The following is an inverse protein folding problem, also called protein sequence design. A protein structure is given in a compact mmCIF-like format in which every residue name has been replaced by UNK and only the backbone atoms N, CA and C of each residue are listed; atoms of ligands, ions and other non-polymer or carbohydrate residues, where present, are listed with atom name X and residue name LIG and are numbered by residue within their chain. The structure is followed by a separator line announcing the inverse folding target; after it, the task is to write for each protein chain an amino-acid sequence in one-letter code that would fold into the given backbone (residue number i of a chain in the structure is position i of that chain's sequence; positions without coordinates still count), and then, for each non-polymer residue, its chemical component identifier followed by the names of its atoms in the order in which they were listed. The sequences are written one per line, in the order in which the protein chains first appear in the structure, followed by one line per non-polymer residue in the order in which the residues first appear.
data_IF_830033831651
#
_entry.id   IF_830033831651
#
_cell.length_a   1.000
_cell.length_b   1.000
_cell.length_c   1.000
_cell.angle_alpha   90.00
_cell.angle_beta   90.00
_cell.angle_gamma   90.00
#
_symmetry.space_group_name_H-M   'P 1'
#
loop_
_entity.id
_entity.type
_entity.pdbx_description
1 polymer ?
#
# COMPACT_ATOMS: atom_id res chain seq x y z
N UNK A 1 5.15 4.72 11.48
CA UNK A 1 4.22 4.23 10.59
C UNK A 1 2.82 4.07 11.33
N UNK A 2 1.27 4.56 10.17
CA UNK A 2 0.35 4.94 10.85
C UNK A 2 -0.13 3.54 11.05
N UNK A 3 -0.77 2.68 11.69
CA UNK A 3 -1.68 2.46 11.76
C UNK A 3 -3.27 1.98 11.20
N UNK A 4 -3.66 1.13 10.18
CA UNK A 4 -4.90 1.09 9.71
C UNK A 4 -5.88 -0.33 10.44
N UNK A 5 -7.07 -0.14 10.64
CA UNK A 5 -7.70 -1.23 10.91
C UNK A 5 -8.56 -1.49 9.63
N UNK A 6 -8.58 -2.80 9.13
CA UNK A 6 -9.78 -3.16 8.03
C UNK A 6 -10.55 -4.59 8.02
N UNK A 7 -11.66 -4.62 7.87
CA UNK A 7 -12.49 -6.05 7.99
C UNK A 7 -11.76 -6.63 7.07
N UNK A 8 -11.59 -7.99 6.65
CA UNK A 8 -11.32 -8.73 5.73
C UNK A 8 -12.44 -9.93 5.72
N UNK A 9 -13.16 -10.29 4.45
CA UNK A 9 -13.40 -11.53 4.13
C UNK A 9 -12.82 -13.14 4.25
N UNK A 10 -13.17 -13.98 5.42
CA UNK A 10 -12.33 -14.82 5.73
C UNK A 10 -11.50 -15.27 4.43
N UNK A 11 -12.16 -15.67 3.49
CA UNK A 11 -11.84 -16.47 2.66
C UNK A 11 -10.72 -15.30 1.18
N UNK A 12 -10.64 -14.38 1.78
CA UNK A 12 -9.49 -13.38 1.30
C UNK A 12 -8.63 -13.66 2.06
N UNK A 13 -8.51 -13.48 3.61
CA UNK A 13 -7.65 -13.87 4.17
C UNK A 13 -6.81 -15.40 4.25
N UNK A 14 -7.90 -15.81 3.86
CA UNK A 14 -6.69 -17.46 3.65
C UNK A 14 -6.08 -17.62 2.92
N UNK A 15 -6.92 -16.85 1.74
CA UNK A 15 -5.97 -16.91 0.08
C UNK A 15 -4.61 -15.90 0.48
N UNK A 16 -4.72 -14.77 0.51
CA UNK A 16 -3.59 -14.58 1.47
C UNK A 16 -2.23 -14.91 2.06
N UNK A 17 -3.00 -15.81 3.34
CA UNK A 17 -2.27 -16.99 4.08
C UNK A 17 -1.45 -17.94 3.73
N UNK A 18 -2.08 -18.57 2.34
CA UNK A 18 -1.61 -19.40 1.04
C UNK A 18 -0.16 -18.97 0.91
N UNK A 19 -0.02 -17.46 0.42
CA UNK A 19 1.01 -16.75 -0.07
C UNK A 19 2.23 -16.27 1.08
N UNK A 20 2.08 -16.41 2.38
CA UNK A 20 3.07 -15.88 3.49
C UNK A 20 3.49 -17.18 3.92
N UNK A 21 4.46 -16.72 4.06
CA UNK A 21 5.72 -17.85 4.91
C UNK A 21 6.75 -17.91 4.63
N UNK A 22 7.84 -19.18 4.77
CA UNK A 22 9.19 -19.30 4.27
C UNK A 22 9.58 -19.40 2.74
N UNK A 23 8.43 -20.22 2.66
CA UNK A 23 7.96 -20.88 1.30
C UNK A 23 7.31 -19.44 0.31
N UNK A 24 6.55 -18.63 0.99
CA UNK A 24 5.70 -17.57 0.87
C UNK A 24 6.53 -16.93 -0.15
N UNK A 25 5.44 -15.51 -1.06
CA UNK A 25 5.98 -14.55 -1.61
C UNK A 25 6.34 -13.18 -0.83
N UNK A 26 5.95 -13.24 0.85
CA UNK A 26 5.63 -12.49 1.41
C UNK A 26 6.08 -13.08 3.09
N UNK A 27 6.85 -12.00 3.82
CA UNK A 27 7.07 -12.64 4.89
C UNK A 27 6.43 -12.36 6.13
N UNK A 28 5.19 -12.07 5.85
CA UNK A 28 4.07 -11.74 6.37
C UNK A 28 3.09 -10.80 6.23
N UNK A 29 1.79 -11.38 7.05
CA UNK A 29 0.40 -10.66 6.24
C UNK A 29 0.83 -8.99 5.84
N UNK A 30 1.55 -8.10 7.02
CA UNK A 30 1.62 -6.64 6.71
C UNK A 30 2.17 -6.43 5.57
N UNK A 31 3.51 -7.42 5.10
CA UNK A 31 4.15 -7.42 4.04
C UNK A 31 3.61 -7.34 2.87
N UNK A 32 2.64 -8.71 2.73
CA UNK A 32 1.94 -8.77 1.82
C UNK A 32 0.44 -7.60 1.47
N UNK A 33 0.34 -7.20 2.34
CA UNK A 33 -1.14 -5.95 2.30
C UNK A 33 -0.20 -4.52 2.00
N UNK A 34 0.94 -4.58 2.14
CA UNK A 34 1.77 -3.46 2.40
C UNK A 34 1.97 -3.59 0.30
N UNK A 35 2.91 -5.02 0.31
CA UNK A 35 3.24 -4.93 -1.31
C UNK A 35 1.68 -4.88 -2.47
N UNK A 36 0.67 -5.41 -2.11
CA UNK A 36 -0.14 -5.68 -2.59
C UNK A 36 -0.88 -3.66 -2.96
N UNK A 37 -1.02 -3.29 -1.95
CA UNK A 37 -1.29 -1.80 -2.13
C UNK A 37 -0.04 -1.21 -3.25
N UNK A 38 0.92 -1.21 -3.08
CA UNK A 38 2.00 -0.63 -3.71
C UNK A 38 2.02 -1.08 -5.27
N UNK A 39 1.80 -2.24 -5.69
CA UNK A 39 1.33 -2.92 -6.87
C UNK A 39 0.33 -2.38 -7.33
N UNK A 40 -0.67 -2.53 -6.94
CA UNK A 40 -2.06 -1.46 -7.53
C UNK A 40 -1.96 0.02 -7.54
N UNK A 41 -0.95 0.86 -6.95
CA UNK A 41 -1.08 2.14 -7.19
C UNK A 41 0.39 2.44 -7.80
N UNK A 42 1.27 1.61 -8.18
CA UNK A 42 2.27 1.23 -9.65
C UNK A 42 1.57 1.35 -10.91
N UNK A 43 0.67 0.63 -10.73
CA UNK A 43 -0.32 0.22 -12.01
C UNK A 43 -1.06 1.43 -12.22
N UNK A 44 -1.70 1.77 -11.28
CA UNK A 44 -2.42 3.54 -11.37
C UNK A 44 -1.63 4.39 -12.03
N UNK A 45 -0.58 4.29 -11.48
CA UNK A 45 0.11 5.59 -12.32
C UNK A 45 0.70 5.00 -13.52
N UNK A 46 0.82 4.03 -13.97
CA UNK A 46 1.20 3.30 -15.44
C UNK A 46 0.35 3.62 -16.59
N UNK A 47 -1.43 3.69 -15.56
CA UNK A 47 -2.22 3.59 -16.46
C UNK A 47 -2.83 5.61 -16.51
N UNK A 48 -2.51 6.11 -15.42
CA UNK A 48 -2.44 7.43 -15.69
C UNK A 48 -1.44 8.50 -16.70
N UNK A 49 -0.74 7.71 -16.70
CA UNK A 49 1.13 8.18 -17.20
C UNK A 49 0.15 8.06 -19.13
N UNK A 50 -0.21 6.83 -19.63
CA UNK A 50 -0.76 6.07 -20.76
C UNK A 50 -2.01 6.83 -21.00
N UNK A 51 -3.13 7.66 -20.54
CA UNK A 51 -4.06 8.02 -20.87
C UNK A 51 -4.10 9.87 -20.48
N UNK A 52 -2.82 10.49 -20.25
CA UNK A 52 -2.43 11.73 -20.35
C UNK A 52 -3.14 12.43 -18.98
N UNK A 53 -3.30 11.82 -17.99
CA UNK A 53 -3.85 12.67 -16.96
C UNK A 53 -3.13 12.86 -15.76
N UNK A 54 -1.83 13.37 -16.16
CA UNK A 54 -1.14 13.92 -15.07
C UNK A 54 -0.94 15.05 -14.82
N UNK A 55 -1.82 15.97 -14.33
CA UNK A 55 -2.32 17.32 -14.03
C UNK A 55 -1.34 17.32 -12.57
N UNK A 56 -0.35 17.38 -12.65
CA UNK A 56 0.45 18.52 -11.80
C UNK A 56 0.66 18.30 -10.20
N UNK A 57 0.21 17.36 -9.64
CA UNK A 57 -0.17 17.60 -8.34
C UNK A 57 0.49 16.59 -7.53
N UNK A 58 1.48 15.50 -7.84
CA UNK A 58 2.12 14.18 -7.11
C UNK A 58 3.42 14.95 -6.20
N UNK A 59 3.18 16.41 -6.05
CA UNK A 59 4.45 16.68 -5.19
C UNK A 59 4.50 17.40 -3.76
N UNK A 60 2.70 17.15 -3.03
CA UNK A 60 2.34 18.01 -1.43
C UNK A 60 2.76 17.02 -0.88
N UNK A 61 2.08 15.79 -0.94
CA UNK A 61 1.46 15.29 0.57
C UNK A 61 2.86 14.55 1.68
N UNK A 62 4.07 14.30 1.28
CA UNK A 62 5.14 12.97 1.71
C UNK A 62 5.53 14.34 2.89
N UNK A 63 5.41 15.74 2.94
CA UNK A 63 6.05 16.53 3.83
C UNK A 63 5.98 16.90 5.33
N UNK A 64 4.03 16.15 4.91
CA UNK A 64 3.63 16.85 6.36
C UNK A 64 3.42 16.41 7.71
N UNK A 65 4.32 15.48 7.95
CA UNK A 65 3.88 14.45 9.60
C UNK A 65 5.23 14.73 10.45
N UNK A 66 6.29 16.03 10.15
CA UNK A 66 7.56 15.79 11.03
C UNK A 66 6.96 17.44 11.69
N UNK A 67 5.80 17.71 12.05
CA UNK A 67 5.28 18.42 12.95
C UNK A 67 4.93 19.04 14.28
N UNK A 68 5.43 18.43 15.34
CA UNK A 68 4.72 18.03 16.69
C UNK A 68 6.20 18.13 17.86
N UNK A 69 7.05 19.23 17.89
CA UNK A 69 7.77 19.35 19.02
C UNK A 69 6.87 20.46 19.69
N UNK A 70 6.33 20.29 21.12
CA UNK A 70 6.68 20.99 21.89
C UNK A 70 6.26 20.21 23.58
N UNK A 71 7.32 20.77 24.20
CA UNK A 71 7.13 20.19 25.88
C UNK A 71 7.47 18.83 26.52
#
# INVERSE_FOLDING_TARGET
MPKISVEIPAELLADLDEHVGDDGKFVNRSDAVRASIRKNLDLLDEIDARHDRLDGDRTSTAAETSGGTDE
#
